data_IF_626759510781
#
_entry.id   IF_626759510781
#
_cell.length_a   1.000
_cell.length_b   1.000
_cell.length_c   1.000
_cell.angle_alpha   90.00
_cell.angle_beta   90.00
_cell.angle_gamma   90.00
#
_symmetry.space_group_name_H-M   'P 1'
#
loop_
_entity.id
_entity.type
_entity.pdbx_description
1 polymer ?
#
# COMPACT_ATOMS: atom_id res chain seq x y z
N UNK A 1 9.56 26.21 -76.36
CA UNK A 1 9.75 25.05 -77.21
C UNK A 1 10.69 24.33 -75.93
N UNK A 2 9.87 22.62 -75.44
CA UNK A 2 11.00 21.55 -74.79
C UNK A 2 11.57 22.23 -73.44
N UNK A 3 11.01 20.89 -72.58
CA UNK A 3 10.54 20.06 -72.25
C UNK A 3 10.62 19.64 -70.45
N UNK A 4 9.13 19.51 -70.53
CA UNK A 4 9.21 19.15 -69.37
C UNK A 4 10.02 17.39 -68.89
N UNK A 5 10.78 16.50 -68.60
CA UNK A 5 11.51 15.73 -67.79
C UNK A 5 10.47 14.76 -66.85
N UNK A 6 9.87 14.07 -67.26
CA UNK A 6 9.21 12.53 -66.27
C UNK A 6 9.77 11.89 -66.09
N UNK A 7 10.47 11.85 -64.92
CA UNK A 7 11.15 10.53 -64.55
C UNK A 7 10.83 9.12 -63.90
N UNK A 8 10.21 8.71 -65.10
CA UNK A 8 9.60 7.67 -64.79
C UNK A 8 10.68 6.43 -64.01
N UNK A 9 10.25 5.80 -62.79
CA UNK A 9 10.41 4.83 -61.87
C UNK A 9 9.84 3.36 -62.24
N UNK A 10 10.18 3.08 -63.10
CA UNK A 10 9.98 1.27 -63.14
C UNK A 10 10.02 0.70 -62.11
N UNK A 11 8.79 0.03 -61.80
CA UNK A 11 8.81 -1.03 -60.81
C UNK A 11 9.12 -2.24 -61.63
N UNK A 12 10.60 -2.64 -61.20
CA UNK A 12 11.05 -4.26 -61.35
C UNK A 12 10.40 -5.35 -60.52
N UNK A 13 9.42 -5.69 -60.74
CA UNK A 13 8.89 -6.90 -59.85
C UNK A 13 10.03 -7.86 -60.21
N UNK A 14 10.36 -8.09 -59.21
CA UNK A 14 11.63 -9.42 -58.63
C UNK A 14 11.22 -10.01 -57.11
N UNK A 15 10.87 -11.17 -57.32
CA UNK A 15 11.15 -12.01 -56.14
C UNK A 15 10.51 -11.99 -55.18
N UNK A 16 9.23 -13.04 -54.87
CA UNK A 16 8.96 -12.97 -53.73
C UNK A 16 9.77 -14.27 -53.15
N UNK A 17 10.50 -13.57 -51.93
CA UNK A 17 11.25 -14.84 -51.03
C UNK A 17 10.02 -13.70 -50.03
N UNK A 18 9.04 -14.21 -49.36
CA UNK A 18 8.39 -14.38 -48.39
C UNK A 18 9.26 -14.33 -46.88
N UNK A 19 10.09 -13.01 -46.63
CA UNK A 19 10.59 -13.24 -45.90
C UNK A 19 9.18 -13.29 -44.12
N UNK A 20 8.70 -13.84 -44.10
CA UNK A 20 8.24 -13.44 -42.50
C UNK A 20 8.99 -12.52 -41.47
N UNK A 21 8.47 -11.84 -41.97
CA UNK A 21 8.88 -10.95 -40.23
C UNK A 21 8.39 -11.45 -39.24
N UNK A 22 9.35 -12.22 -39.13
CA UNK A 22 8.71 -12.67 -37.58
C UNK A 22 9.38 -11.82 -36.49
N UNK A 23 8.40 -10.51 -35.85
CA UNK A 23 8.22 -10.05 -35.15
C UNK A 23 8.94 -11.07 -34.21
N UNK A 24 10.56 -10.06 -33.91
CA UNK A 24 11.24 -10.91 -32.56
C UNK A 24 10.51 -10.58 -31.53
N UNK A 25 9.98 -11.61 -30.55
CA UNK A 25 9.20 -11.28 -29.58
C UNK A 25 10.02 -10.52 -28.80
N UNK A 26 9.94 -9.72 -28.40
CA UNK A 26 10.19 -8.35 -27.70
C UNK A 26 10.43 -8.88 -26.61
N UNK A 27 11.42 -9.08 -25.55
CA UNK A 27 11.33 -9.17 -24.06
C UNK A 27 10.83 -8.19 -23.33
N UNK A 28 10.30 -7.99 -22.66
CA UNK A 28 9.47 -7.12 -21.76
C UNK A 28 9.75 -7.56 -20.52
N UNK A 29 10.13 -6.23 -19.62
CA UNK A 29 10.10 -6.59 -17.64
C UNK A 29 8.76 -6.27 -17.40
N UNK A 30 8.38 -6.96 -16.79
CA UNK A 30 6.65 -6.62 -16.10
C UNK A 30 7.11 -6.28 -14.83
N UNK A 31 6.27 -4.68 -14.12
CA UNK A 31 6.46 -4.24 -13.62
C UNK A 31 4.70 -4.74 -12.31
N UNK A 32 4.64 -4.90 -11.29
CA UNK A 32 3.56 -4.66 -10.61
C UNK A 32 3.05 -3.44 -9.52
N UNK A 33 2.08 -3.10 -10.11
CA UNK A 33 1.28 -2.17 -9.28
C UNK A 33 0.52 -2.40 -8.49
N UNK A 34 0.50 -2.30 -7.50
CA UNK A 34 -1.05 -2.75 -6.35
C UNK A 34 -1.33 -1.15 -5.89
N UNK A 35 -2.56 -0.93 -6.37
CA UNK A 35 -3.65 0.29 -6.06
C UNK A 35 -4.47 0.35 -4.39
N UNK A 36 -3.90 0.77 -3.40
CA UNK A 36 -4.27 0.31 -2.26
C UNK A 36 -5.53 1.22 -1.92
N UNK A 37 -5.00 3.19 -2.77
CA UNK A 37 -6.09 4.26 -2.35
C UNK A 37 -5.43 4.76 -3.57
N UNK A 38 -6.72 5.71 -4.04
CA UNK A 38 -6.86 6.42 -5.23
C UNK A 38 -8.14 7.35 -5.73
N UNK A 39 -8.19 7.88 -4.57
CA UNK A 39 -9.58 8.75 -4.31
C UNK A 39 -9.42 9.95 -3.64
N UNK A 40 -10.35 10.86 -3.98
CA UNK A 40 -10.61 12.41 -3.82
C UNK A 40 -10.22 12.09 -1.99
N UNK A 41 -9.87 12.99 -1.52
CA UNK A 41 -10.01 13.48 -0.23
C UNK A 41 -10.17 14.79 -0.05
N UNK A 42 -11.23 15.05 0.20
CA UNK A 42 -11.65 16.71 0.26
C UNK A 42 -10.99 17.53 -0.71
N UNK A 43 -10.23 18.49 -0.95
CA UNK A 43 -9.24 19.18 -2.07
C UNK A 43 -8.36 18.39 -2.64
N UNK A 44 -7.65 17.34 -2.39
CA UNK A 44 -6.66 16.51 -2.42
C UNK A 44 -7.73 15.37 -3.32
N UNK A 45 -6.27 14.58 -4.49
CA UNK A 45 -6.45 13.52 -5.14
C UNK A 45 -5.41 12.58 -3.62
N UNK A 46 -5.85 11.36 -3.20
CA UNK A 46 -4.63 10.38 -2.26
C UNK A 46 -4.33 9.24 -3.34
N UNK A 47 -3.09 9.31 -3.41
CA UNK A 47 -2.55 7.85 -4.21
C UNK A 47 -1.77 7.38 -2.81
N UNK A 48 -2.09 6.35 -2.69
CA UNK A 48 -1.20 5.06 -2.37
C UNK A 48 -1.03 3.72 -3.21
N UNK A 49 0.03 3.64 -3.51
CA UNK A 49 0.20 2.24 -4.54
C UNK A 49 1.67 1.88 -4.06
N UNK A 50 1.95 0.34 -4.03
CA UNK A 50 3.07 -0.76 -3.82
C UNK A 50 3.28 -0.71 -5.25
N UNK A 51 4.91 -0.60 -5.91
CA UNK A 51 5.17 -0.84 -7.30
C UNK A 51 6.33 -1.68 -6.63
N UNK A 52 6.11 -3.26 -7.03
CA UNK A 52 7.07 -3.86 -7.37
C UNK A 52 8.01 -4.04 -8.12
N UNK A 53 9.20 -4.02 -7.83
CA UNK A 53 10.62 -3.79 -8.75
C UNK A 53 11.45 -5.06 -8.61
N UNK A 54 11.06 -6.17 -7.95
CA UNK A 54 12.17 -7.40 -7.81
C UNK A 54 12.79 -7.61 -9.64
N UNK A 55 12.07 -8.02 -10.18
CA UNK A 55 12.20 -8.16 -11.17
C UNK A 55 13.00 -7.61 -12.20
N UNK A 56 13.31 -6.36 -11.85
CA UNK A 56 14.01 -5.31 -12.70
C UNK A 56 15.31 -5.29 -13.27
N UNK A 57 15.83 -5.62 -13.92
CA UNK A 57 17.28 -5.74 -14.48
C UNK A 57 17.51 -4.42 -15.12
N UNK A 58 18.42 -4.21 -15.44
CA UNK A 58 19.45 -3.15 -16.09
C UNK A 58 20.93 -3.20 -16.40
N UNK A 59 21.52 -3.29 -17.73
CA UNK A 59 22.45 -2.76 -17.83
C UNK A 59 22.99 -1.78 -16.99
N UNK A 60 24.61 -2.30 -17.13
CA UNK A 60 25.37 -1.52 -15.61
C UNK A 60 25.30 -0.10 -15.52
N UNK A 61 25.16 0.47 -16.99
CA UNK A 61 25.45 1.91 -17.07
C UNK A 61 24.66 2.52 -17.42
N UNK A 62 23.35 2.40 -17.30
CA UNK A 62 21.44 2.14 -17.48
C UNK A 62 20.82 3.30 -16.87
N UNK A 63 20.31 4.03 -16.80
CA UNK A 63 19.45 4.96 -15.91
C UNK A 63 18.05 4.94 -15.91
N UNK A 64 17.00 4.39 -15.38
CA UNK A 64 15.79 4.54 -16.04
C UNK A 64 14.64 5.62 -15.25
N UNK A 65 14.27 5.97 -15.89
CA UNK A 65 12.76 7.08 -15.24
C UNK A 65 11.51 6.22 -15.14
N UNK A 66 11.23 5.61 -14.20
CA UNK A 66 9.45 5.08 -14.35
C UNK A 66 8.87 6.11 -13.52
N UNK A 67 8.04 6.82 -14.82
CA UNK A 67 7.01 7.52 -14.20
C UNK A 67 5.28 7.52 -14.27
N UNK A 68 5.00 7.54 -13.08
CA UNK A 68 3.68 7.40 -12.49
C UNK A 68 2.78 8.85 -13.57
N UNK A 69 1.87 8.08 -14.31
CA UNK A 69 1.11 9.24 -14.95
C UNK A 69 -0.39 9.44 -14.55
N UNK A 70 -0.94 9.97 -14.18
CA UNK A 70 -2.52 10.32 -13.31
C UNK A 70 -2.92 10.98 -15.08
N UNK A 71 -4.46 10.29 -15.30
CA UNK A 71 -4.33 10.71 -17.03
C UNK A 71 -6.35 10.12 -17.03
N UNK A 72 -7.31 11.60 -17.70
CA UNK A 72 -8.26 10.85 -18.10
C UNK A 72 -8.50 11.86 -18.99
N UNK A 73 -8.64 10.95 -20.67
CA UNK A 73 -9.05 11.32 -21.47
C UNK A 73 -7.60 12.06 -22.54
N UNK A 74 -7.22 13.48 -22.81
CA UNK A 74 -6.58 14.19 -23.24
C UNK A 74 -5.70 14.83 -21.65
N UNK A 75 -6.61 14.88 -20.58
CA UNK A 75 -5.67 15.76 -19.37
C UNK A 75 -4.99 14.50 -18.66
N UNK A 76 -3.51 15.02 -18.33
CA UNK A 76 -2.80 14.16 -17.72
C UNK A 76 -1.78 15.50 -16.57
N UNK A 77 -1.38 14.46 -15.63
CA UNK A 77 -0.86 14.67 -14.85
C UNK A 77 0.72 13.68 -14.41
N UNK A 78 1.66 14.14 -14.87
CA UNK A 78 3.26 13.44 -14.44
C UNK A 78 3.82 13.45 -13.10
N UNK A 79 4.00 12.38 -12.42
CA UNK A 79 4.28 12.33 -11.07
C UNK A 79 5.72 12.37 -10.69
N UNK A 80 6.17 12.83 -9.61
CA UNK A 80 7.83 12.29 -9.36
C UNK A 80 8.71 11.30 -9.85
N UNK A 81 9.40 10.89 -11.03
CA UNK A 81 9.53 9.47 -10.74
C UNK A 81 10.49 8.45 -9.91
N UNK A 82 10.26 7.42 -10.20
CA UNK A 82 11.56 6.34 -9.39
C UNK A 82 12.13 6.25 -10.37
N UNK A 83 13.33 6.65 -9.57
CA UNK A 83 14.78 6.37 -10.46
C UNK A 83 15.73 5.69 -10.17
N UNK A 84 15.59 4.57 -11.36
CA UNK A 84 16.79 3.45 -11.14
C UNK A 84 18.38 3.20 -11.95
N UNK A 85 18.86 3.22 -11.20
CA UNK A 85 20.27 3.47 -11.83
C UNK A 85 20.96 1.50 -11.29
N UNK A 86 21.69 1.30 -12.63
CA UNK A 86 22.75 0.55 -13.11
C UNK A 86 23.58 0.70 -11.99
N UNK A 87 24.28 -0.39 -11.64
CA UNK A 87 25.83 0.01 -11.38
C UNK A 87 27.00 1.23 -10.88
N UNK A 88 27.00 1.26 -12.35
CA UNK A 88 28.01 2.15 -12.89
C UNK A 88 27.05 3.39 -12.79
N UNK A 89 26.15 3.80 -13.01
CA UNK A 89 25.32 5.16 -13.61
C UNK A 89 25.33 5.59 -12.09
N UNK A 90 24.63 4.95 -10.85
CA UNK A 90 24.74 4.64 -9.57
C UNK A 90 25.68 5.47 -9.13
N UNK A 91 26.77 5.44 -9.65
CA UNK A 91 28.08 5.31 -8.92
C UNK A 91 28.52 7.35 -9.99
N UNK A 92 28.07 7.32 -10.74
CA UNK A 92 27.95 8.51 -11.52
C UNK A 92 27.07 9.41 -11.06
N UNK A 93 26.46 9.31 -10.65
CA UNK A 93 25.17 9.49 -9.61
C UNK A 93 25.45 10.56 -8.79
N UNK A 94 25.98 9.86 -7.68
CA UNK A 94 26.57 9.84 -6.25
C UNK A 94 27.63 11.06 -6.70
N UNK A 95 28.34 10.61 -7.39
CA UNK A 95 29.72 11.48 -8.09
C UNK A 95 29.07 13.07 -8.30
N UNK A 96 28.22 12.92 -9.41
CA UNK A 96 27.77 14.03 -9.68
C UNK A 96 27.24 14.90 -8.55
N UNK A 97 26.20 14.29 -7.59
CA UNK A 97 25.39 15.05 -6.64
C UNK A 97 26.52 15.54 -5.33
N UNK A 98 27.29 14.59 -5.32
CA UNK A 98 28.66 15.13 -4.43
C UNK A 98 29.48 16.74 -5.07
N UNK A 99 29.41 16.31 -6.28
CA UNK A 99 30.15 18.32 -6.92
C UNK A 99 28.59 19.01 -6.69
N UNK A 100 27.96 19.02 -6.30
CA UNK A 100 26.96 19.95 -6.57
C UNK A 100 26.04 20.27 -7.75
N UNK A 101 26.51 19.16 -9.10
CA UNK A 101 25.88 19.15 -10.55
C UNK A 101 24.82 18.52 -10.65
N UNK A 102 23.93 19.49 -10.40
CA UNK A 102 22.24 19.00 -10.56
C UNK A 102 21.77 18.24 -11.95
N UNK A 103 21.28 17.19 -12.19
CA UNK A 103 21.81 15.90 -13.41
C UNK A 103 20.14 16.69 -13.76
N UNK A 104 19.96 17.39 -14.82
CA UNK A 104 19.24 17.30 -15.79
C UNK A 104 18.83 15.84 -16.17
N UNK A 105 17.93 15.16 -17.07
CA UNK A 105 17.06 15.80 -17.98
C UNK A 105 15.53 15.37 -17.43
N UNK A 106 15.15 15.06 -16.39
CA UNK A 106 13.80 15.38 -15.69
C UNK A 106 13.63 16.69 -14.99
N UNK A 107 12.52 16.75 -15.64
CA UNK A 107 11.81 18.50 -14.84
C UNK A 107 11.32 18.63 -13.19
N UNK A 108 11.33 17.14 -12.97
CA UNK A 108 11.19 16.53 -11.23
C UNK A 108 12.13 15.71 -10.18
N UNK A 109 12.35 16.82 -9.38
CA UNK A 109 13.24 15.92 -7.95
C UNK A 109 12.46 14.31 -8.30
N UNK A 110 13.72 12.89 -8.71
CA UNK A 110 13.02 11.71 -8.05
C UNK A 110 12.30 11.15 -6.64
N UNK A 111 11.22 10.78 -6.66
CA UNK A 111 10.30 10.18 -5.23
C UNK A 111 11.26 9.28 -5.20
N UNK A 112 11.90 8.31 -5.38
CA UNK A 112 12.83 7.51 -5.29
C UNK A 112 14.32 7.46 -6.19
N UNK A 113 15.20 7.05 -5.61
CA UNK A 113 16.51 6.97 -6.19
C UNK A 113 16.80 5.32 -6.03
N UNK A 114 17.07 4.21 -6.76
CA UNK A 114 17.28 2.93 -6.39
C UNK A 114 18.34 2.26 -7.44
N UNK A 115 19.27 1.70 -6.73
CA UNK A 115 20.56 1.06 -7.35
C UNK A 115 20.06 -0.29 -7.76
N UNK A 116 19.91 -0.85 -8.63
CA UNK A 116 19.91 -2.24 -9.69
C UNK A 116 21.26 -2.74 -9.46
N UNK A 117 21.63 -3.80 -7.97
CA UNK A 117 22.58 -4.83 -8.22
C UNK A 117 22.46 -6.19 -7.80
N UNK A 118 23.19 -6.57 -7.55
CA UNK A 118 23.24 -8.24 -7.17
C UNK A 118 21.68 -8.52 -6.42
N UNK A 119 21.45 -7.81 -5.93
CA UNK A 119 19.87 -8.29 -5.21
C UNK A 119 19.13 -7.76 -5.52
N UNK A 120 17.72 -8.22 -5.54
CA UNK A 120 16.70 -7.61 -5.69
C UNK A 120 15.86 -6.70 -5.97
N UNK A 121 15.61 -5.50 -6.64
CA UNK A 121 14.98 -4.32 -5.70
C UNK A 121 13.73 -4.49 -5.23
N UNK A 122 13.65 -3.10 -4.54
CA UNK A 122 12.61 -3.15 -3.78
C UNK A 122 11.21 -3.30 -4.32
N UNK A 123 10.12 -3.57 -3.28
CA UNK A 123 8.78 -3.03 -3.40
C UNK A 123 8.46 -1.15 -2.99
N UNK A 124 8.46 -0.84 -3.74
CA UNK A 124 8.07 1.00 -3.35
C UNK A 124 6.48 1.44 -3.14
N UNK A 125 6.59 1.74 -1.82
CA UNK A 125 5.22 2.50 -1.50
C UNK A 125 5.35 3.91 -1.96
N UNK A 126 4.49 4.28 -3.20
CA UNK A 126 4.41 5.34 -3.80
C UNK A 126 3.68 6.28 -2.94
N UNK A 127 3.31 7.07 -2.45
CA UNK A 127 2.17 7.04 -1.81
C UNK A 127 2.14 9.52 -2.44
N UNK A 128 1.35 10.14 -2.42
CA UNK A 128 0.72 11.07 -2.64
C UNK A 128 -0.36 11.84 -1.80
N UNK A 129 -0.66 12.42 -0.70
CA UNK A 129 -1.50 12.88 -0.55
C UNK A 129 -2.24 14.37 -0.09
N UNK A 130 -1.22 14.92 -1.13
CA UNK A 130 -0.86 16.72 -1.09
C UNK A 130 -1.19 16.90 -2.75
N UNK A 131 -2.05 15.51 -3.76
CA UNK A 131 -2.16 16.56 -4.78
C UNK A 131 -3.76 17.05 -5.12
N UNK A 132 -3.24 18.90 -5.50
CA UNK A 132 -4.88 19.17 -5.70
C UNK A 132 -5.91 18.42 -6.94
N UNK A 133 -6.69 18.21 -6.34
CA UNK A 133 -7.55 17.77 -7.17
C UNK A 133 -8.36 18.48 -8.31
N UNK A 134 -8.04 18.14 -9.05
CA UNK A 134 -8.65 18.95 -10.43
C UNK A 134 -10.00 18.05 -11.05
N UNK A 135 -11.22 18.90 -11.29
CA UNK A 135 -12.12 18.07 -11.76
C UNK A 135 -11.98 17.00 -12.95
N UNK A 136 -11.18 16.72 -13.50
CA UNK A 136 -10.85 15.77 -14.70
C UNK A 136 -10.32 14.61 -13.96
N UNK A 137 -10.25 14.52 -12.71
CA UNK A 137 -9.27 13.67 -12.05
C UNK A 137 -9.89 12.48 -11.59
N UNK A 138 -11.76 13.10 -11.19
CA UNK A 138 -12.51 12.34 -10.52
C UNK A 138 -12.73 10.77 -11.15
N UNK A 139 -12.22 10.85 -12.93
CA UNK A 139 -12.60 9.59 -13.65
C UNK A 139 -11.24 8.68 -14.34
N UNK A 140 -9.93 9.61 -13.23
CA UNK A 140 -8.33 9.33 -13.99
C UNK A 140 -8.30 7.81 -13.89
N UNK A 141 -7.45 7.08 -14.42
CA UNK A 141 -6.84 6.55 -14.45
C UNK A 141 -4.99 6.54 -13.96
N UNK A 142 -4.22 5.64 -13.81
CA UNK A 142 -2.80 5.72 -13.65
C UNK A 142 -2.12 4.64 -14.79
N UNK A 143 -0.60 5.12 -15.27
CA UNK A 143 0.05 3.70 -16.14
C UNK A 143 1.32 4.82 -15.39
N UNK A 144 2.19 4.12 -15.52
CA UNK A 144 3.83 4.04 -15.23
C UNK A 144 4.65 3.98 -16.82
N UNK A 145 4.90 4.89 -17.06
CA UNK A 145 5.78 4.99 -18.32
C UNK A 145 7.45 5.05 -17.61
N UNK A 146 8.45 4.58 -19.05
CA UNK A 146 9.52 3.89 -18.84
C UNK A 146 10.52 5.46 -19.11
N UNK A 147 11.42 6.38 -19.31
CA UNK A 147 12.61 6.77 -20.31
C UNK A 147 13.60 6.69 -19.48
N UNK A 148 14.29 5.85 -20.53
CA UNK A 148 15.92 5.72 -20.60
C UNK A 148 16.64 6.89 -20.36
N UNK A 149 17.06 7.43 -19.84
CA UNK A 149 17.99 8.68 -19.80
C UNK A 149 19.00 8.81 -20.64
N UNK A 150 20.20 7.76 -21.56
CA UNK A 150 20.80 7.52 -22.54
C UNK A 150 20.53 7.26 -23.89
N UNK A 151 18.52 6.71 -23.72
CA UNK A 151 18.60 6.22 -25.23
C UNK A 151 19.03 4.73 -24.68
N UNK A 152 19.22 3.96 -24.00
CA UNK A 152 20.01 2.78 -24.65
C UNK A 152 19.14 1.63 -24.63
N UNK A 153 19.55 1.43 -26.12
CA UNK A 153 19.15 -0.01 -27.12
C UNK A 153 19.12 -1.00 -26.43
N UNK A 154 20.03 -1.16 -25.37
CA UNK A 154 19.84 -2.86 -24.32
C UNK A 154 19.01 -2.50 -23.32
N UNK A 155 18.84 -1.39 -22.99
CA UNK A 155 16.88 -1.21 -22.05
C UNK A 155 16.16 -2.53 -22.64
N UNK A 156 15.81 -3.46 -21.79
CA UNK A 156 14.66 -4.01 -21.87
C UNK A 156 13.22 -3.41 -21.42
N UNK A 157 12.48 -2.91 -22.26
CA UNK A 157 11.07 -2.33 -22.03
C UNK A 157 10.42 -2.49 -20.75
N UNK A 158 10.26 -1.65 -20.01
CA UNK A 158 9.43 -1.71 -18.54
C UNK A 158 7.69 -1.72 -19.19
N UNK A 159 7.16 -2.68 -18.46
CA UNK A 159 5.31 -2.25 -18.66
C UNK A 159 4.75 -2.61 -17.53
N UNK A 160 3.97 -1.73 -16.87
CA UNK A 160 3.55 -1.37 -15.46
C UNK A 160 2.36 -2.66 -15.64
N UNK A 161 1.70 -3.51 -14.78
CA UNK A 161 0.46 -3.92 -14.63
C UNK A 161 -0.23 -3.83 -13.31
N UNK A 162 -1.65 -3.24 -13.66
CA UNK A 162 -1.75 -2.30 -12.47
C UNK A 162 -3.24 -3.62 -11.92
N UNK A 163 -2.89 -3.62 -10.26
CA UNK A 163 -3.97 -4.08 -9.69
C UNK A 163 -4.65 -3.09 -8.84
N UNK A 164 -5.88 -2.94 -8.44
CA UNK A 164 -7.03 -2.08 -7.74
C UNK A 164 -7.18 -3.02 -6.33
N UNK A 165 -6.59 -2.74 -5.03
CA UNK A 165 -6.51 -3.77 -4.00
C UNK A 165 -8.03 -3.19 -3.84
N UNK A 166 -9.49 -4.04 -4.04
CA UNK A 166 -10.60 -3.10 -3.02
C UNK A 166 -10.49 -2.88 -1.82
N UNK A 167 -10.98 -1.92 -1.06
CA UNK A 167 -10.92 -1.29 0.35
C UNK A 167 -11.63 -2.52 1.04
N UNK A 168 -10.82 -3.18 1.82
CA UNK A 168 -11.69 -4.57 2.77
C UNK A 168 -12.79 -3.71 3.87
N UNK A 169 -14.01 -3.88 3.19
CA UNK A 169 -15.66 -3.88 3.84
C UNK A 169 -15.51 -4.85 5.07
N UNK A 170 -15.20 -4.71 6.09
CA UNK A 170 -15.39 -5.42 7.16
C UNK A 170 -16.59 -5.80 7.93
N UNK A 171 -17.19 -6.51 7.22
CA UNK A 171 -18.36 -7.03 7.37
C UNK A 171 -18.78 -7.85 8.78
N UNK A 172 -18.62 -6.95 10.17
CA UNK A 172 -19.35 -7.43 11.42
C UNK A 172 -20.40 -8.77 10.60
N UNK A 173 -20.07 -9.85 10.85
CA UNK A 173 -21.26 -11.05 10.99
C UNK A 173 -21.14 -11.37 12.47
N UNK A 174 -22.33 -11.08 13.63
CA UNK A 174 -22.70 -11.41 14.26
C UNK A 174 -22.83 -12.92 14.26
N UNK A 175 -21.52 -13.54 14.69
CA UNK A 175 -22.13 -15.19 14.62
C UNK A 175 -21.93 -15.67 16.25
N UNK A 176 -23.83 -15.71 16.06
CA UNK A 176 -24.09 -16.35 16.48
C UNK A 176 -23.74 -18.22 17.37
N UNK A 177 -22.85 -18.38 18.66
CA UNK A 177 -22.23 -19.24 18.84
C UNK A 177 -23.34 -20.33 19.37
N UNK A 178 -24.19 -20.60 18.47
CA UNK A 178 -24.99 -22.02 18.88
C UNK A 178 -24.26 -23.00 19.35
N UNK A 179 -24.40 -23.13 21.15
CA UNK A 179 -23.80 -24.16 21.77
C UNK A 179 -24.41 -25.54 21.86
N UNK A 180 -25.00 -26.20 20.83
CA UNK A 180 -26.15 -27.06 20.95
C UNK A 180 -25.04 -28.50 21.37
N UNK A 181 -25.30 -28.80 22.75
CA UNK A 181 -24.82 -30.14 23.71
C UNK A 181 -25.98 -31.22 22.72
N UNK A 182 -25.50 -31.72 21.69
CA UNK A 182 -26.41 -33.08 21.14
C UNK A 182 -25.69 -34.56 21.34
N UNK A 183 -26.13 -34.91 22.79
CA UNK A 183 -25.76 -36.11 23.10
C UNK A 183 -26.55 -37.08 21.91
N UNK A 184 -26.38 -38.07 21.38
CA UNK A 184 -27.10 -38.90 20.32
C UNK A 184 -26.46 -40.65 20.93
N UNK A 185 -27.50 -41.20 21.55
CA UNK A 185 -27.33 -42.83 22.11
C UNK A 185 -27.68 -43.07 21.03
N UNK A 186 -26.58 -44.62 21.12
CA UNK A 186 -26.55 -45.54 20.34
C UNK A 186 -28.44 -45.78 20.38
N UNK A 187 -28.39 -45.83 18.37
CA UNK A 187 -29.25 -47.07 17.94
C UNK A 187 -29.15 -47.65 16.90
N UNK A 188 -28.94 -48.69 16.94
CA UNK A 188 -28.80 -49.40 15.50
C UNK A 188 -30.21 -49.80 14.83
N UNK A 189 -30.12 -50.01 13.09
CA UNK A 189 -30.20 -50.60 12.42
C UNK A 189 -29.82 -50.64 10.76
N UNK A 190 -29.28 -51.90 11.15
CA UNK A 190 -29.02 -52.08 9.25
C UNK A 190 -30.18 -51.92 8.40
N UNK A 191 -29.68 -51.47 7.00
CA UNK A 191 -30.41 -52.42 6.01
C UNK A 191 -28.56 -52.61 4.95
N UNK A 192 -28.33 -53.88 4.84
CA UNK A 192 -27.37 -54.72 3.95
C UNK A 192 -26.84 -53.96 2.27
N UNK A 193 -26.31 -53.23 1.50
CA UNK A 193 -26.29 -52.44 0.25
C UNK A 193 -25.24 -53.61 -0.56
N UNK A 194 -25.12 -53.82 -1.45
CA UNK A 194 -24.65 -55.25 -2.25
C UNK A 194 -23.09 -53.95 -2.95
N UNK A 195 -22.32 -54.70 -3.50
CA UNK A 195 -21.21 -53.60 -4.24
C UNK A 195 -21.66 -53.66 -5.38
N UNK A 196 -21.63 -52.15 -5.26
CA UNK A 196 -21.91 -51.61 -6.98
C UNK A 196 -20.05 -51.46 -7.05
N UNK A 197 -19.54 -51.89 -8.38
CA UNK A 197 -18.94 -51.76 -8.97
C UNK A 197 -17.45 -49.89 -9.19
N UNK A 198 -16.33 -49.84 -9.07
CA UNK A 198 -15.85 -48.46 -8.68
C UNK A 198 -15.87 -48.40 -10.09
N UNK A 199 -16.43 -46.69 -9.51
CA UNK A 199 -16.57 -45.79 -10.76
C UNK A 199 -15.19 -45.25 -10.49
N UNK A 200 -14.73 -44.57 -12.08
CA UNK A 200 -13.47 -44.15 -12.38
C UNK A 200 -13.05 -42.93 -11.31
N UNK A 201 -12.04 -42.68 -10.83
CA UNK A 201 -11.40 -41.94 -10.11
C UNK A 201 -10.85 -40.26 -10.56
N UNK A 202 -11.99 -40.00 -10.99
CA UNK A 202 -11.61 -38.41 -11.49
C UNK A 202 -11.08 -37.49 -10.35
N UNK A 203 -9.46 -37.28 -10.74
CA UNK A 203 -8.44 -36.89 -10.55
C UNK A 203 -9.64 -35.16 -10.30
N UNK A 204 -9.54 -34.93 -8.85
CA UNK A 204 -10.22 -33.00 -8.26
C UNK A 204 -8.67 -32.29 -9.01
N UNK A 205 -8.79 -31.90 -10.27
CA UNK A 205 -8.09 -31.19 -10.48
C UNK A 205 -7.64 -29.78 -9.22
N UNK A 206 -6.48 -29.55 -8.39
CA UNK A 206 -6.73 -28.96 -7.18
C UNK A 206 -6.36 -27.13 -8.02
N UNK A 207 -7.81 -26.55 -7.78
CA UNK A 207 -7.66 -25.31 -8.18
C UNK A 207 -6.93 -24.30 -6.95
N UNK A 208 -5.55 -24.01 -7.26
CA UNK A 208 -5.27 -22.61 -6.38
C UNK A 208 -5.47 -21.65 -6.37
N UNK A 209 -6.60 -21.19 -5.08
CA UNK A 209 -7.13 -19.44 -5.39
C UNK A 209 -6.14 -18.64 -4.90
N UNK A 210 -5.33 -17.75 -5.60
CA UNK A 210 -4.23 -16.81 -4.90
C UNK A 210 -5.40 -15.67 -4.46
N UNK A 211 -5.24 -14.93 -3.15
CA UNK A 211 -6.07 -13.96 -2.60
C UNK A 211 -5.14 -12.92 -2.30
N UNK A 212 -5.05 -11.22 -2.83
CA UNK A 212 -4.16 -10.80 -2.22
C UNK A 212 -5.27 -9.91 -0.58
N UNK A 213 -4.79 -10.16 0.09
CA UNK A 213 -5.59 -9.82 1.72
C UNK A 213 -4.64 -8.88 2.61
N UNK A 214 -5.56 -8.13 3.30
CA UNK A 214 -5.01 -7.32 4.46
C UNK A 214 -5.70 -7.33 5.70
N UNK A 215 -4.37 -7.06 6.48
CA UNK A 215 -5.18 -7.08 7.72
C UNK A 215 -4.86 -5.99 8.76
N UNK A 216 -5.77 -5.01 9.48
CA UNK A 216 -5.66 -4.06 10.45
C UNK A 216 -5.99 -4.23 11.53
N UNK A 217 -5.23 -3.66 12.54
CA UNK A 217 -4.97 -3.38 13.89
C UNK A 217 -4.42 -2.57 14.65
N UNK A 218 -5.15 -2.48 15.35
CA UNK A 218 -4.99 -0.67 16.27
C UNK A 218 -4.93 -1.42 17.38
N UNK A 219 -3.64 -1.32 18.56
CA UNK A 219 -2.54 -1.63 19.62
C UNK A 219 -2.82 -0.71 20.46
N UNK A 220 -3.76 -0.49 21.07
CA UNK A 220 -3.83 0.95 22.53
C UNK A 220 -2.53 0.83 23.47
N UNK A 221 -2.25 1.82 24.10
CA UNK A 221 -1.65 2.44 25.23
C UNK A 221 -1.59 3.07 26.13
N UNK A 222 -1.48 3.07 27.41
CA UNK A 222 -1.96 3.97 28.42
C UNK A 222 -1.59 5.22 28.50
N UNK A 223 -1.91 6.45 28.99
CA UNK A 223 -1.27 7.71 29.03
C UNK A 223 0.23 7.37 29.24
N UNK A 224 0.82 8.63 28.15
CA UNK A 224 2.11 8.33 28.43
C UNK A 224 2.83 7.16 28.29
N UNK A 225 2.49 5.90 28.33
CA UNK A 225 3.11 4.96 28.13
C UNK A 225 3.43 4.22 26.74
N UNK A 226 4.49 3.52 26.16
CA UNK A 226 5.46 3.02 25.24
C UNK A 226 5.71 1.86 25.48
N UNK A 227 4.66 0.84 26.56
CA UNK A 227 4.84 -0.64 26.63
C UNK A 227 3.24 -0.84 26.15
N UNK A 228 3.36 -2.10 25.14
CA UNK A 228 2.01 -2.65 24.88
C UNK A 228 1.78 -3.63 26.17
N UNK A 229 0.51 -3.33 26.16
CA UNK A 229 0.03 -3.92 27.66
C UNK A 229 -1.32 -5.04 26.79
N UNK A 230 -1.03 -6.11 26.68
CA UNK A 230 -1.70 -7.06 25.92
C UNK A 230 -3.43 -6.98 26.46
N UNK A 231 -3.81 -7.41 27.80
CA UNK A 231 -4.62 -7.49 29.06
C UNK A 231 -5.02 -6.46 29.05
N UNK A 232 -4.88 -4.76 29.03
CA UNK A 232 -5.49 -3.66 29.09
C UNK A 232 -7.08 -3.98 28.50
N UNK A 233 -7.69 -3.57 29.30
CA UNK A 233 -9.28 -3.29 28.82
C UNK A 233 -9.78 -3.42 26.68
N UNK A 234 -8.84 -2.14 26.38
CA UNK A 234 -8.81 -1.59 24.96
C UNK A 234 -8.16 -2.63 24.04
N UNK A 235 -6.78 -3.34 24.90
CA UNK A 235 -6.21 -4.37 24.02
C UNK A 235 -6.49 -5.78 24.36
N UNK A 236 -7.03 -5.96 24.84
CA UNK A 236 -7.69 -7.53 25.17
C UNK A 236 -7.92 -8.36 24.26
N UNK A 237 -9.45 -7.52 23.65
CA UNK A 237 -9.78 -8.93 22.73
C UNK A 237 -9.22 -8.59 21.25
N UNK A 238 -8.49 -7.28 20.97
CA UNK A 238 -7.96 -6.81 19.28
C UNK A 238 -6.19 -7.64 19.57
N UNK A 239 -6.13 -7.55 20.58
CA UNK A 239 -4.48 -8.05 20.74
C UNK A 239 -4.79 -9.64 20.38
N UNK A 240 -5.71 -11.02 21.36
CA UNK A 240 -5.79 -12.13 20.74
C UNK A 240 -5.96 -12.30 19.40
N UNK A 241 -7.17 -11.45 19.10
CA UNK A 241 -7.75 -11.30 17.16
C UNK A 241 -6.18 -11.11 16.54
N UNK A 242 -5.37 -10.02 17.15
CA UNK A 242 -4.44 -9.69 16.03
C UNK A 242 -3.17 -10.76 16.12
N UNK A 243 -2.83 -11.43 17.46
CA UNK A 243 -1.68 -12.79 17.64
C UNK A 243 -2.52 -13.57 16.76
N UNK A 244 -3.54 -13.83 17.01
CA UNK A 244 -4.30 -15.45 16.01
C UNK A 244 -3.95 -15.27 14.51
N UNK A 245 -3.97 -14.24 14.26
CA UNK A 245 -4.44 -13.91 12.91
C UNK A 245 -2.28 -13.81 12.30
N UNK A 246 -1.71 -12.88 13.14
CA UNK A 246 0.09 -13.61 13.10
C UNK A 246 0.01 -14.94 12.99
N UNK A 247 -0.12 -15.99 13.60
CA UNK A 247 -0.26 -17.00 14.22
C UNK A 247 -0.52 -17.85 13.10
N UNK A 248 -1.73 -17.51 12.35
CA UNK A 248 -2.20 -18.04 10.95
C UNK A 248 -1.63 -17.67 10.02
N UNK A 249 -1.23 -16.58 9.57
CA UNK A 249 -0.34 -16.26 8.44
C UNK A 249 0.89 -16.57 8.31
N UNK A 250 1.61 -17.24 9.71
CA UNK A 250 2.98 -17.75 9.74
C UNK A 250 2.78 -19.61 9.48
N UNK A 251 1.55 -19.87 10.21
CA UNK A 251 1.60 -21.37 10.07
C UNK A 251 1.04 -21.84 9.06
N UNK A 252 -0.10 -21.21 7.86
CA UNK A 252 -0.39 -21.67 6.39
C UNK A 252 0.67 -21.47 5.76
N UNK A 253 1.52 -22.95 5.49
CA UNK A 253 2.59 -23.08 4.58
C UNK A 253 2.35 -22.23 3.40
N UNK A 254 1.19 -21.66 2.89
CA UNK A 254 0.88 -21.34 1.81
C UNK A 254 0.73 -19.92 1.35
N UNK A 255 0.80 -19.23 2.83
CA UNK A 255 0.72 -17.71 2.58
C UNK A 255 1.89 -17.03 2.47
N UNK A 256 2.19 -15.66 1.64
CA UNK A 256 3.02 -15.07 1.77
C UNK A 256 2.60 -13.67 2.32
N UNK A 257 3.57 -13.51 3.23
CA UNK A 257 3.37 -11.72 3.89
C UNK A 257 4.29 -10.93 3.07
N UNK A 258 3.91 -9.72 2.42
CA UNK A 258 3.91 -8.86 1.86
C UNK A 258 5.04 -7.62 2.37
N UNK A 259 4.50 -7.69 3.04
CA UNK A 259 4.99 -6.27 3.96
C UNK A 259 3.90 -6.12 5.20
N UNK A 260 4.30 -5.06 5.95
CA UNK A 260 4.25 -5.19 6.97
C UNK A 260 4.25 -3.50 7.49
N UNK A 261 3.46 -2.75 7.72
CA UNK A 261 3.28 -1.41 7.82
C UNK A 261 2.60 -1.22 9.63
N UNK A 262 3.93 -0.47 10.50
CA UNK A 262 3.37 -0.11 11.58
C UNK A 262 3.64 1.75 11.63
N UNK A 263 2.58 2.03 11.87
CA UNK A 263 2.12 3.18 12.44
C UNK A 263 1.92 3.92 13.63
N UNK A 264 2.70 4.58 14.52
CA UNK A 264 2.36 5.34 15.85
C UNK A 264 1.64 6.82 16.08
N UNK A 265 0.96 6.84 17.10
CA UNK A 265 -0.04 7.71 17.28
C UNK A 265 -0.43 8.30 18.26
N UNK A 266 -0.34 9.51 18.75
CA UNK A 266 -1.02 10.32 20.08
C UNK A 266 -2.29 10.92 20.10
N UNK A 267 -2.31 11.28 21.22
CA UNK A 267 -3.52 11.73 21.74
C UNK A 267 -3.45 13.29 21.19
N UNK A 268 -4.16 14.36 21.16
CA UNK A 268 -2.99 15.84 21.27
C UNK A 268 -3.18 16.40 22.35
N UNK A 269 -2.89 15.81 23.60
CA UNK A 269 -2.84 16.40 24.79
C UNK A 269 -1.28 16.47 24.90
N UNK A 270 -1.29 18.23 25.76
CA UNK A 270 0.25 18.40 26.12
C UNK A 270 1.47 18.46 24.66
N UNK A 271 2.22 18.91 24.94
CA UNK A 271 3.43 19.80 24.09
C UNK A 271 3.63 18.41 22.63
N UNK A 272 3.39 19.08 21.16
CA UNK A 272 3.35 18.71 20.27
C UNK A 272 4.64 17.85 20.12
N UNK A 273 6.36 18.34 20.27
CA UNK A 273 7.33 17.10 20.37
C UNK A 273 7.40 16.02 21.35
N UNK A 274 6.30 16.17 22.03
CA UNK A 274 6.70 14.68 23.23
C UNK A 274 5.61 13.97 22.45
N UNK A 275 4.35 14.49 21.93
CA UNK A 275 3.70 13.87 21.06
C UNK A 275 4.28 13.04 20.29
N UNK A 276 5.15 13.43 19.52
CA UNK A 276 6.04 12.83 18.23
C UNK A 276 6.75 11.88 18.72
N UNK A 277 7.48 11.97 19.38
CA UNK A 277 8.26 11.22 20.05
C UNK A 277 7.48 10.04 21.18
N UNK A 278 6.52 10.06 21.47
CA UNK A 278 5.74 9.08 21.88
C UNK A 278 5.23 7.89 20.83
N UNK A 279 4.54 8.57 20.13
CA UNK A 279 3.91 8.43 18.50
C UNK A 279 4.96 7.52 18.32
N UNK A 280 6.23 7.80 17.62
CA UNK A 280 7.25 7.79 17.27
C UNK A 280 7.60 6.16 18.38
N UNK A 281 7.41 5.89 19.25
CA UNK A 281 8.06 5.03 20.24
C UNK A 281 7.15 3.86 20.32
N UNK A 282 5.80 4.08 20.27
CA UNK A 282 4.94 3.02 20.09
C UNK A 282 5.03 2.44 18.58
N UNK A 283 4.88 2.93 17.47
CA UNK A 283 5.59 2.26 16.34
C UNK A 283 6.56 1.19 16.65
N UNK A 284 7.99 1.85 17.18
CA UNK A 284 9.11 0.82 17.34
C UNK A 284 8.47 0.01 18.62
N UNK A 285 7.88 -0.23 19.34
CA UNK A 285 7.57 -1.01 20.46
C UNK A 285 6.59 -2.40 19.68
N UNK A 286 5.56 -1.91 18.76
CA UNK A 286 4.99 -2.81 18.09
C UNK A 286 5.91 -3.17 16.94
N UNK A 287 6.43 -2.98 16.08
CA UNK A 287 7.55 -3.39 15.13
C UNK A 287 8.62 -4.38 15.91
N UNK A 288 9.34 -4.00 17.39
CA UNK A 288 9.87 -5.28 18.02
C UNK A 288 9.45 -6.39 17.91
N UNK A 289 8.07 -6.24 18.71
CA UNK A 289 6.74 -7.16 19.05
C UNK A 289 6.80 -8.00 17.70
N UNK A 290 6.59 -7.22 16.58
CA UNK A 290 6.14 -8.23 15.41
C UNK A 290 7.95 -8.69 14.32
N UNK A 291 9.00 -8.21 14.86
CA UNK A 291 10.42 -8.83 14.68
C UNK A 291 10.56 -10.38 15.05
N UNK A 292 10.03 -10.38 16.33
CA UNK A 292 9.44 -11.42 17.39
C UNK A 292 8.65 -12.85 16.56
N UNK A 293 8.09 -12.09 15.79
CA UNK A 293 6.88 -13.38 15.53
C UNK A 293 7.26 -13.51 13.86
N UNK A 294 7.86 -12.43 12.84
CA UNK A 294 8.50 -12.65 12.13
C UNK A 294 10.22 -12.31 11.78
N UNK A 295 10.82 -13.00 11.15
CA UNK A 295 11.83 -13.04 10.55
C UNK A 295 12.72 -11.62 9.97
N UNK A 296 13.11 -10.45 10.29
CA UNK A 296 12.68 -9.06 9.54
C UNK A 296 14.03 -8.88 8.16
N UNK A 297 14.46 -10.57 7.96
CA UNK A 297 15.46 -10.46 6.64
C UNK A 297 14.43 -11.02 5.66
N UNK A 298 13.06 -11.35 5.88
CA UNK A 298 12.22 -12.17 4.98
C UNK A 298 11.12 -11.14 4.70
N UNK A 299 10.34 -10.51 5.61
CA UNK A 299 9.57 -9.66 5.56
C UNK A 299 10.03 -8.31 6.46
N UNK A 300 9.82 -7.07 5.32
CA UNK A 300 10.18 -5.67 5.68
C UNK A 300 8.69 -5.14 6.56
N UNK A 301 9.77 -4.51 7.95
CA UNK A 301 8.59 -4.28 8.93
C UNK A 301 8.72 -2.49 8.95
N UNK A 302 8.26 -1.51 7.96
CA UNK A 302 7.88 -0.30 8.14
C UNK A 302 7.63 0.16 9.26
N UNK A 303 8.08 1.66 9.87
CA UNK A 303 7.85 1.77 10.92
C UNK A 303 7.37 3.59 10.32
N UNK A 304 6.06 4.18 10.85
CA UNK A 304 5.63 5.46 10.55
C UNK A 304 5.06 6.14 11.55
N UNK A 305 4.85 7.62 12.49
CA UNK A 305 4.58 7.89 13.29
C UNK A 305 3.55 9.13 12.61
N UNK A 306 2.53 9.41 13.48
CA UNK A 306 1.99 10.99 13.02
C UNK A 306 1.62 11.16 14.54
N UNK A 307 2.43 12.76 15.17
CA UNK A 307 2.55 13.18 16.68
C UNK A 307 0.68 13.36 16.90
N UNK A 308 -0.04 14.08 16.59
CA UNK A 308 -1.36 13.82 16.71
C UNK A 308 -2.73 13.71 15.65
N UNK A 309 -3.19 12.62 16.17
CA UNK A 309 -4.15 11.80 15.17
C UNK A 309 -5.70 12.68 14.90
N UNK A 310 -5.61 14.02 14.59
CA UNK A 310 -6.52 14.79 14.47
C UNK A 310 -7.62 14.13 13.46
N UNK A 311 -7.07 13.50 12.31
CA UNK A 311 -8.36 12.79 11.15
C UNK A 311 -9.17 11.68 11.95
N UNK A 312 -8.45 10.86 12.89
CA UNK A 312 -9.34 10.26 13.70
C UNK A 312 -10.04 10.63 15.23
N UNK A 313 -9.51 11.81 15.74
CA UNK A 313 -10.62 12.61 16.59
C UNK A 313 -11.72 13.20 15.61
N UNK A 314 -11.49 13.45 14.44
CA UNK A 314 -12.86 14.59 13.65
C UNK A 314 -13.63 12.87 13.23
N UNK A 315 -12.79 11.71 12.81
CA UNK A 315 -14.04 10.10 12.66
C UNK A 315 -14.92 10.00 14.29
N UNK A 316 -13.87 10.58 14.95
CA UNK A 316 -14.85 9.62 16.44
C UNK A 316 -15.72 10.58 16.92
N UNK A 317 -15.46 12.40 16.50
CA UNK A 317 -16.44 13.69 17.13
C UNK A 317 -17.46 13.11 15.78
N UNK A 318 -17.71 13.06 14.45
CA UNK A 318 -18.37 12.83 13.64
C UNK A 318 -19.65 11.38 13.86
N UNK A 319 -18.82 10.56 14.16
CA UNK A 319 -19.74 9.31 14.65
C UNK A 319 -20.21 9.37 15.73
N UNK A 320 -20.54 10.16 16.52
CA UNK A 320 -21.05 10.36 18.04
C UNK A 320 -22.00 11.68 18.10
N UNK A 321 -22.87 11.48 19.15
CA UNK A 321 -24.32 12.36 19.60
C UNK A 321 -23.39 13.58 21.10
N UNK A 322 -22.05 14.01 20.67
CA UNK A 322 -21.46 14.71 21.71
C UNK A 322 -22.08 16.04 21.44
N UNK A 323 -22.62 16.99 22.89
CA UNK A 323 -23.41 18.17 22.20
C UNK A 323 -23.05 19.25 21.24
N UNK A 324 -21.33 19.48 21.45
CA UNK A 324 -20.78 20.34 20.87
C UNK A 324 -19.87 20.12 19.36
N UNK A 325 -20.47 19.11 18.98
CA UNK A 325 -20.74 18.17 18.08
C UNK A 325 -19.55 19.06 16.57
N UNK A 326 -20.57 19.85 16.45
CA UNK A 326 -20.10 20.84 15.15
C UNK A 326 -19.26 22.04 15.09
N UNK A 327 -19.21 22.52 16.44
CA UNK A 327 -18.01 23.44 17.04
C UNK A 327 -16.91 22.90 17.54
N UNK A 328 -17.02 21.61 17.66
CA UNK A 328 -15.50 20.85 17.82
C UNK A 328 -15.07 20.59 15.98
N UNK A 329 -15.95 19.70 15.48
CA UNK A 329 -15.15 19.80 14.05
C UNK A 329 -15.19 21.13 13.39
N UNK A 330 -16.07 22.29 13.33
CA UNK A 330 -15.07 23.45 13.23
C UNK A 330 -13.89 24.23 13.35
N UNK A 331 -13.84 23.97 15.06
CA UNK A 331 -11.94 23.70 15.09
C UNK A 331 -11.18 23.09 14.45
N UNK A 332 -11.38 21.91 14.23
CA UNK A 332 -10.67 20.61 13.78
C UNK A 332 -9.97 20.85 12.42
N UNK A 333 -11.27 21.82 11.42
CA UNK A 333 -11.18 21.85 10.17
C UNK A 333 -10.81 23.03 10.34
N UNK A 334 -11.07 24.35 10.77
CA UNK A 334 -10.59 25.39 10.11
C UNK A 334 -9.25 26.53 11.23
N UNK A 335 -8.85 25.65 12.38
CA UNK A 335 -8.20 25.94 13.28
C UNK A 335 -6.80 25.45 13.26
N UNK A 336 -5.50 26.23 12.80
CA UNK A 336 -4.46 25.37 12.93
C UNK A 336 -3.75 25.04 13.81
N UNK A 337 -2.69 23.35 13.62
CA UNK A 337 -2.74 22.73 14.92
C UNK A 337 -1.48 23.98 15.71
N UNK A 338 -0.75 24.25 15.29
CA UNK A 338 0.15 25.34 16.02
C UNK A 338 -0.44 26.66 16.08
N UNK A 339 -1.68 27.11 15.63
CA UNK A 339 -2.45 28.13 15.85
C UNK A 339 -3.31 28.32 16.88
N UNK A 340 -3.16 27.09 17.95
CA UNK A 340 -3.83 26.77 19.17
C UNK A 340 -4.96 26.39 18.87
N UNK A 341 -5.25 25.16 18.38
CA UNK A 341 -6.35 24.25 17.87
C UNK A 341 -6.87 23.29 18.99
N UNK A 342 -5.94 22.97 19.95
CA UNK A 342 -5.82 22.44 21.39
C UNK A 342 -6.45 23.44 22.38
N UNK A 343 -6.10 24.88 22.24
CA UNK A 343 -6.34 25.53 23.22
C UNK A 343 -7.77 26.10 22.73
N UNK A 344 -8.11 26.10 21.57
CA UNK A 344 -9.57 26.56 21.43
C UNK A 344 -10.49 25.62 21.58
N UNK A 345 -10.14 24.38 21.77
CA UNK A 345 -10.44 23.29 22.27
C UNK A 345 -11.03 23.20 23.95
N UNK A 346 -10.27 23.32 24.48
CA UNK A 346 -9.99 23.41 25.72
C UNK A 346 -10.76 24.40 26.04
N UNK A 347 -10.79 25.42 25.64
CA UNK A 347 -12.10 26.85 26.08
C UNK A 347 -13.36 26.56 25.78
N UNK A 348 -13.68 25.49 24.54
CA UNK A 348 -14.67 25.17 23.79
C UNK A 348 -16.33 24.82 25.40
N UNK A 349 -17.08 25.50 25.37
CA UNK A 349 -18.16 25.48 26.49
C UNK A 349 -17.68 25.28 27.85
N UNK A 350 -16.51 26.27 28.01
CA UNK A 350 -16.18 26.27 29.26
C UNK A 350 -15.37 24.51 29.64
N UNK A 351 -14.69 24.16 28.37
CA UNK A 351 -13.98 22.38 29.06
C UNK A 351 -14.53 21.82 29.05
N UNK A 352 -16.12 21.55 28.46
CA UNK A 352 -16.84 20.38 29.03
C UNK A 352 -16.53 19.13 27.93
N UNK A 353 -16.20 19.95 26.19
CA UNK A 353 -16.33 19.13 25.09
C UNK A 353 -14.71 18.71 25.51
N UNK A 354 -13.64 19.22 26.13
CA UNK A 354 -12.11 18.40 26.04
C UNK A 354 -12.54 17.47 27.11
N UNK A 355 -12.75 17.45 28.35
CA UNK A 355 -13.05 16.41 29.53
C UNK A 355 -13.78 15.31 28.49
N UNK A 356 -14.67 15.57 28.25
CA UNK A 356 -15.49 14.40 27.14
C UNK A 356 -14.60 13.78 26.52
N UNK A 357 -13.90 14.66 25.43
CA UNK A 357 -12.76 13.85 24.38
C UNK A 357 -11.71 13.45 25.14
N UNK A 358 -11.69 13.84 25.90
CA UNK A 358 -9.86 13.34 26.78
C UNK A 358 -10.58 12.05 28.18
N UNK A 359 -11.90 11.76 28.12
CA UNK A 359 -12.22 11.10 28.72
C UNK A 359 -12.53 9.59 27.78
N UNK A 360 -13.53 9.97 26.51
CA UNK A 360 -13.82 9.23 26.07
C UNK A 360 -13.38 8.47 24.59
N UNK A 361 -12.80 9.24 23.87
CA UNK A 361 -12.23 9.85 22.55
C UNK A 361 -10.23 9.69 22.64
N UNK A 362 -9.45 9.89 23.45
CA UNK A 362 -7.86 10.56 23.68
C UNK A 362 -7.78 9.07 23.77
N UNK A 363 -8.30 8.13 24.62
CA UNK A 363 -7.50 6.67 24.91
C UNK A 363 -7.84 5.67 23.51
N UNK A 364 -8.29 6.29 22.82
CA UNK A 364 -8.43 5.37 21.14
C UNK A 364 -7.44 6.13 20.29
N UNK A 365 -6.93 7.61 20.29
CA UNK A 365 -5.81 7.87 20.15
C UNK A 365 -4.55 7.21 20.05
N UNK A 366 -4.53 6.90 21.20
CA UNK A 366 -3.03 6.36 21.62
C UNK A 366 -2.53 5.17 21.75
N UNK A 367 -2.27 5.18 19.87
CA UNK A 367 -2.39 3.71 19.53
C UNK A 367 -0.92 3.20 18.52
N UNK A 368 -1.25 2.29 18.29
CA UNK A 368 -0.33 1.31 17.06
C UNK A 368 -0.76 0.91 15.77
N UNK A 369 -1.16 1.18 14.96
CA UNK A 369 -1.78 0.60 14.00
C UNK A 369 -0.76 0.01 13.14
N UNK A 370 -0.97 -1.50 12.86
CA UNK A 370 -0.13 -2.19 11.95
C UNK A 370 -1.17 -2.85 10.74
N UNK A 371 -0.66 -2.77 9.60
CA UNK A 371 -1.39 -3.29 8.55
C UNK A 371 -0.54 -4.44 7.92
N UNK A 372 -0.78 -5.56 7.49
CA UNK A 372 -0.35 -6.85 6.47
C UNK A 372 -0.76 -6.93 5.98
N UNK A 373 -0.12 -6.68 4.83
CA UNK A 373 -0.17 -7.20 3.19
C UNK A 373 0.35 -8.64 2.93
N UNK A 374 -0.61 -9.82 2.65
CA UNK A 374 -0.24 -11.16 2.30
C UNK A 374 -1.15 -11.22 1.37
N UNK A 375 -0.44 -12.54 0.69
CA UNK A 375 -0.89 -13.35 -0.04
C UNK A 375 -1.23 -14.95 0.82
N UNK A 376 -2.37 -15.36 0.45
CA UNK A 376 -3.25 -16.17 1.01
C UNK A 376 -3.54 -17.34 -0.37
N UNK A 377 -3.07 -18.44 -0.39
CA UNK A 377 -3.29 -19.71 -0.89
C UNK A 377 -3.94 -20.44 -0.92
N UNK A 378 -5.60 -20.74 -1.07
CA UNK A 378 -6.55 -21.85 -0.52
C UNK A 378 -6.26 -22.88 -1.68
N UNK A 379 -6.28 -24.07 -1.38
CA UNK A 379 -6.52 -25.16 -2.12
C UNK A 379 -7.86 -25.69 -1.98
N UNK A 380 -8.72 -25.51 -2.89
CA UNK A 380 -9.88 -26.17 -3.05
C UNK A 380 -10.43 -27.62 -3.65
#
# INVERSE_FOLDING_TARGET
MKKVYCLFIVCVLGGLTGGFLQAKDQSVQFIRALIYRMERVDSCLVLDMNVNLREVKLAPDCTVYLIPRIFSGSDSLDLPPIMLNGPQSDLMYRRRKALGKFIEPTPYEPYAVLRESGHELPVINYRKDDMEFQPWMEKAGIKIFYKSYNNDDRLIPIEAKFERVPPVIVVKTDTLILRDTIRIEKNIDRPVYVPAAPAPVVEKKKETVIEHAGYRADIYFPVSGMKILPEHDLNKEAWHVFVSELDSLRSGGSNTVMGITVIGYSSPEGNYEANDRIAKRRAEALKSFLETKYNSTLVEIRTEWIAEDWDRLAELVRASNMEDKDKVLDIIDNVDIFKGRENRLKSLSGGKAWAYMLKEYFPKLRCASCRIGYVKRTEK
#
